data_IF_362891928182
#
_entry.id   IF_362891928182
#
_cell.length_a   1.000
_cell.length_b   1.000
_cell.length_c   1.000
_cell.angle_alpha   90.00
_cell.angle_beta   90.00
_cell.angle_gamma   90.00
#
_symmetry.space_group_name_H-M   'P 1'
#
loop_
_entity.id
_entity.type
_entity.pdbx_description
1 polymer ?
#
# COMPACT_ATOMS: atom_id res chain seq x y z
N UNK A 1 -25.67 23.24 -8.14
CA UNK A 1 -23.90 22.77 -8.75
C UNK A 1 -23.52 23.59 -7.23
N UNK A 2 -23.61 22.27 -6.46
CA UNK A 2 -22.15 22.52 -5.23
C UNK A 2 -21.21 21.58 -5.12
N UNK A 3 -19.70 21.71 -4.38
CA UNK A 3 -19.30 20.92 -4.94
C UNK A 3 -19.07 19.75 -3.44
N UNK A 4 -18.72 18.55 -4.21
CA UNK A 4 -19.25 17.01 -4.03
C UNK A 4 -18.25 17.08 -2.37
N UNK A 5 -16.88 17.25 -2.29
CA UNK A 5 -16.27 17.02 -1.26
C UNK A 5 -15.27 18.00 -1.26
N UNK A 6 -14.81 19.73 -0.63
CA UNK A 6 -13.63 19.71 -0.41
C UNK A 6 -12.85 19.25 0.78
N UNK A 7 -12.12 18.51 0.48
CA UNK A 7 -10.81 18.29 1.60
C UNK A 7 -9.72 18.45 1.24
N UNK A 8 -8.90 19.50 1.70
CA UNK A 8 -8.00 19.93 1.39
C UNK A 8 -6.63 19.39 2.25
N UNK A 9 -6.62 17.69 2.18
CA UNK A 9 -5.42 17.17 2.70
C UNK A 9 -4.66 16.80 1.59
N UNK A 10 -4.09 17.88 1.03
CA UNK A 10 -3.03 17.65 0.06
C UNK A 10 -1.96 16.42 1.14
N UNK A 11 -1.87 15.27 0.10
CA UNK A 11 -0.95 13.91 0.95
C UNK A 11 0.73 14.16 0.45
N UNK A 12 0.62 15.20 0.80
CA UNK A 12 2.36 15.41 1.18
C UNK A 12 3.18 14.30 2.03
N UNK A 13 2.57 13.51 2.52
CA UNK A 13 2.63 12.36 3.14
C UNK A 13 2.97 11.35 2.41
N UNK A 14 4.10 10.62 2.45
CA UNK A 14 4.29 8.96 1.74
C UNK A 14 3.10 7.84 2.54
N UNK A 15 2.24 7.31 2.14
CA UNK A 15 2.02 6.12 2.32
C UNK A 15 2.63 5.26 2.83
N UNK A 16 2.83 4.27 3.61
CA UNK A 16 3.93 2.92 3.12
C UNK A 16 2.80 1.75 3.34
N UNK A 17 2.76 0.40 2.57
CA UNK A 17 2.09 -0.87 2.78
C UNK A 17 3.55 -1.33 2.70
N UNK A 18 3.85 -2.00 4.34
CA UNK A 18 5.57 -2.97 5.11
C UNK A 18 4.92 -3.92 3.77
N UNK A 19 5.59 -4.91 3.73
CA UNK A 19 5.83 -6.08 2.90
C UNK A 19 6.34 -7.22 3.66
N UNK A 20 6.28 -8.53 4.24
CA UNK A 20 5.00 -9.12 3.55
C UNK A 20 3.88 -8.74 4.64
N UNK A 21 2.53 -8.78 3.94
CA UNK A 21 1.30 -8.69 4.83
C UNK A 21 0.78 -9.90 5.27
N UNK A 22 -0.10 -9.72 6.02
CA UNK A 22 -0.88 -11.41 6.55
C UNK A 22 -1.36 -11.99 5.21
N UNK A 23 -1.48 -13.23 4.98
CA UNK A 23 -1.53 -14.03 4.17
C UNK A 23 -2.90 -14.57 3.88
N UNK A 24 -3.26 -14.48 4.87
CA UNK A 24 -5.15 -14.96 5.35
C UNK A 24 -6.20 -13.91 6.64
N UNK A 25 -6.99 -14.08 6.09
CA UNK A 25 -8.58 -13.22 7.24
C UNK A 25 -8.13 -14.31 8.24
N UNK A 26 -7.69 -13.77 9.53
CA UNK A 26 -8.57 -14.34 10.67
C UNK A 26 -9.32 -13.84 11.64
N UNK A 27 -9.93 -14.54 12.54
CA UNK A 27 -11.02 -13.96 13.34
C UNK A 27 -10.42 -12.86 14.50
N UNK A 28 -9.42 -12.59 14.74
CA UNK A 28 -8.81 -11.60 15.79
C UNK A 28 -8.13 -10.82 15.00
N UNK A 29 -7.93 -10.67 13.74
CA UNK A 29 -7.68 -9.53 12.95
C UNK A 29 -8.50 -8.46 13.38
N UNK A 30 -8.14 -7.07 13.12
CA UNK A 30 -8.31 -5.96 13.49
C UNK A 30 -8.61 -5.28 11.71
N UNK A 31 -9.26 -4.30 11.65
CA UNK A 31 -9.75 -4.19 10.13
C UNK A 31 -8.87 -3.46 9.38
N UNK A 32 -7.59 -2.85 10.77
CA UNK A 32 -6.21 -2.47 9.50
C UNK A 32 -5.47 -3.43 9.15
N UNK A 33 -5.57 -4.44 9.89
CA UNK A 33 -4.46 -6.18 9.75
C UNK A 33 -5.62 -6.93 8.31
N UNK A 34 -6.39 -6.49 7.77
CA UNK A 34 -7.40 -7.25 7.02
C UNK A 34 -7.30 -6.23 5.60
N UNK A 35 -6.99 -4.90 5.96
CA UNK A 35 -6.69 -3.93 5.01
C UNK A 35 -5.26 -4.09 4.12
N UNK A 36 -4.49 -4.50 5.38
CA UNK A 36 -3.53 -4.85 5.22
C UNK A 36 -2.88 -5.64 4.56
N UNK A 37 -3.42 -7.19 4.71
CA UNK A 37 -3.71 -8.27 3.82
C UNK A 37 -4.02 -8.41 2.53
N UNK A 38 -5.33 -7.37 2.63
CA UNK A 38 -5.81 -6.89 1.13
C UNK A 38 -4.89 -6.27 0.36
N UNK A 39 -4.05 -5.32 0.38
CA UNK A 39 -3.22 -4.50 -0.16
C UNK A 39 -1.91 -5.39 -0.06
N UNK A 40 -1.25 -6.10 0.28
CA UNK A 40 -0.25 -6.81 0.29
C UNK A 40 -0.39 -8.19 -0.64
N UNK A 41 -1.58 -8.66 -0.90
CA UNK A 41 -2.10 -9.20 -1.99
C UNK A 41 -2.06 -8.76 -3.34
N UNK A 42 -2.29 -7.44 -3.47
CA UNK A 42 -2.66 -6.84 -4.81
C UNK A 42 -0.89 -6.66 -5.44
N UNK A 43 0.31 -6.83 -4.79
CA UNK A 43 1.48 -6.30 -4.90
C UNK A 43 1.79 -8.05 -5.51
N UNK A 44 1.12 -9.00 -5.28
CA UNK A 44 1.72 -10.12 -5.51
C UNK A 44 0.59 -10.62 -6.71
N UNK A 45 -0.15 -10.28 -7.19
CA UNK A 45 -0.66 -10.76 -8.82
C UNK A 45 0.17 -11.11 -9.77
N UNK A 46 -0.02 -12.00 -10.43
CA UNK A 46 1.10 -12.33 -11.51
C UNK A 46 0.89 -11.89 -13.08
N UNK A 47 -0.71 -10.86 -13.08
CA UNK A 47 -0.93 -10.43 -14.36
C UNK A 47 0.34 -8.97 -14.09
N UNK A 48 1.08 -8.60 -15.53
CA UNK A 48 1.70 -7.52 -15.16
C UNK A 48 0.76 -6.42 -15.95
N UNK A 49 0.28 -6.65 -16.73
CA UNK A 49 -0.83 -5.40 -16.60
C UNK A 49 -1.57 -4.97 -15.90
N UNK A 50 -1.89 -5.70 -14.60
CA UNK A 50 -2.84 -5.20 -13.38
C UNK A 50 -1.68 -4.43 -12.35
N UNK A 51 -0.25 -5.15 -12.16
CA UNK A 51 0.60 -4.30 -11.73
C UNK A 51 1.10 -2.97 -12.12
N UNK A 52 1.33 -3.05 -13.77
CA UNK A 52 1.65 -1.83 -14.07
C UNK A 52 0.62 -0.46 -13.33
N UNK A 53 -0.87 -1.26 -13.81
CA UNK A 53 -1.73 -0.09 -13.58
C UNK A 53 -1.94 0.33 -11.98
N UNK A 54 -1.50 -0.84 -11.40
CA UNK A 54 -1.88 -0.52 -9.64
C UNK A 54 -0.66 0.26 -9.31
N UNK A 55 0.69 -0.05 -9.99
CA UNK A 55 1.78 1.00 -9.99
C UNK A 55 1.57 2.33 -10.11
N UNK A 56 1.05 2.62 -10.99
CA UNK A 56 0.29 3.72 -11.77
C UNK A 56 -0.80 4.74 -10.29
N UNK A 57 -1.68 3.67 -10.04
CA UNK A 57 -2.35 4.42 -8.85
C UNK A 57 -1.34 4.58 -7.60
N UNK A 58 -0.84 3.71 -7.10
CA UNK A 58 0.39 3.68 -5.98
C UNK A 58 1.45 4.99 -6.57
N UNK A 59 1.70 5.66 -7.41
CA UNK A 59 2.34 6.71 -7.70
C UNK A 59 1.20 8.13 -8.08
N UNK A 60 0.41 7.78 -8.05
CA UNK A 60 -1.08 9.01 -8.26
C UNK A 60 -1.08 9.60 -6.81
N UNK A 61 -0.99 8.81 -5.76
CA UNK A 61 -1.81 8.70 -4.43
C UNK A 61 -0.54 8.91 -3.42
N UNK A 62 0.44 8.72 -3.80
CA UNK A 62 1.87 8.68 -3.10
C UNK A 62 1.68 7.72 -1.75
N UNK A 63 1.52 6.13 -2.32
CA UNK A 63 1.59 5.18 -1.62
C UNK A 63 2.75 4.59 -2.73
N UNK A 64 3.36 3.99 -1.30
CA UNK A 64 4.61 3.12 -1.59
C UNK A 64 4.71 1.46 -1.26
N UNK A 65 5.09 0.30 -1.54
CA UNK A 65 5.11 -0.76 -0.98
C UNK A 65 6.79 -0.90 -0.32
N UNK A 66 7.04 -1.18 0.83
CA UNK A 66 8.57 -1.12 1.66
C UNK A 66 8.71 -3.05 1.73
N UNK A 67 8.92 -3.31 1.17
CA UNK A 67 9.81 -4.90 1.96
C UNK A 67 10.50 -4.68 3.18
N UNK A 68 10.59 -5.56 4.11
CA UNK A 68 11.05 -5.55 5.45
C UNK A 68 12.96 -5.99 5.08
N UNK A 69 12.99 -6.46 3.66
CA UNK A 69 14.28 -6.99 3.23
C UNK A 69 15.45 -5.70 3.28
N UNK A 70 14.93 -4.60 4.15
CA UNK A 70 16.28 -3.72 3.29
C UNK A 70 17.39 -3.84 5.25
N UNK A 71 18.10 -4.60 4.76
CA UNK A 71 18.99 -5.11 5.67
C UNK A 71 19.60 -3.25 5.90
N UNK A 72 19.95 -2.63 7.17
CA UNK A 72 20.36 -1.41 7.39
C UNK A 72 22.08 -1.20 7.01
N UNK A 73 22.11 -0.95 5.63
CA UNK A 73 23.57 -1.12 5.16
C UNK A 73 24.55 0.28 5.81
N UNK A 74 25.54 -0.62 7.23
CA UNK A 74 25.86 -0.06 7.90
C UNK A 74 26.67 0.92 7.76
N UNK A 75 26.97 2.03 7.89
CA UNK A 75 28.21 3.25 7.32
C UNK A 75 29.60 2.51 8.18
N UNK A 76 30.74 2.41 6.99
CA UNK A 76 31.82 2.70 6.87
C UNK A 76 32.50 3.83 6.42
#
# INVERSE_FOLDING_TARGET
>A
MGTAIEYQKLMTEIVYINLPGPAEPSPLMSGGELLHGFLAELHRIPNQELKDYISLLCNKWNVRYRDDHHEPNNKR
#
